data_IF_160435368229
#
_entry.id   IF_160435368229
#
_cell.length_a   1.000
_cell.length_b   1.000
_cell.length_c   1.000
_cell.angle_alpha   90.00
_cell.angle_beta   90.00
_cell.angle_gamma   90.00
#
_symmetry.space_group_name_H-M   'P 1'
#
loop_
_entity.id
_entity.type
_entity.pdbx_description
1 polymer ?
#
# COMPACT_ATOMS: atom_id res chain seq x y z
N UNK A 1 13.33 -6.00 -5.66
CA UNK A 1 13.16 -7.12 -4.71
C UNK A 1 12.66 -6.84 -3.72
N UNK A 2 12.40 -5.21 -3.88
CA UNK A 2 11.91 -4.22 -2.20
C UNK A 2 10.33 -4.46 -2.13
N UNK A 3 9.91 -4.58 -3.54
CA UNK A 3 7.98 -5.16 -3.60
C UNK A 3 7.67 -6.08 -3.60
N UNK A 4 9.12 -7.28 -3.42
CA UNK A 4 8.63 -8.62 -3.36
C UNK A 4 9.09 -8.57 -2.18
N UNK A 5 9.81 -8.39 -1.21
CA UNK A 5 9.78 -8.63 0.30
C UNK A 5 8.97 -8.18 1.07
N UNK A 6 8.04 -7.08 0.41
CA UNK A 6 7.12 -6.14 1.05
C UNK A 6 5.66 -7.58 0.55
N UNK A 7 5.60 -7.87 -0.53
CA UNK A 7 4.40 -8.91 -0.85
C UNK A 7 4.95 -9.61 0.16
N UNK A 8 5.88 -10.43 0.23
CA UNK A 8 5.80 -12.00 1.20
C UNK A 8 5.32 -10.91 2.56
N UNK A 9 5.98 -10.23 3.19
CA UNK A 9 4.99 -9.50 4.75
C UNK A 9 4.00 -9.74 4.63
N UNK A 10 3.52 -8.51 3.90
CA UNK A 10 1.97 -8.81 3.77
C UNK A 10 1.21 -9.55 3.63
N UNK A 11 1.53 -10.47 2.78
CA UNK A 11 0.89 -11.60 2.40
C UNK A 11 1.08 -13.04 3.90
N UNK A 12 2.24 -12.59 4.09
CA UNK A 12 2.30 -13.92 5.73
C UNK A 12 1.68 -13.04 6.59
N UNK A 13 1.35 -11.48 6.73
CA UNK A 13 0.66 -10.85 8.04
C UNK A 13 -0.66 -11.45 7.92
N UNK A 14 -1.41 -10.75 6.24
CA UNK A 14 -2.57 -10.57 6.14
C UNK A 14 -3.26 -12.15 5.51
N UNK A 15 -2.41 -12.61 4.50
CA UNK A 15 -3.03 -13.72 4.25
C UNK A 15 -3.13 -15.36 5.36
N UNK A 16 -2.17 -15.04 5.99
CA UNK A 16 -1.67 -16.09 6.65
C UNK A 16 -1.71 -15.89 8.22
N UNK A 17 -2.14 -14.99 8.64
CA UNK A 17 -1.99 -14.77 9.89
C UNK A 17 -1.35 -14.15 10.96
N UNK A 18 0.28 -14.69 10.09
CA UNK A 18 1.53 -14.66 11.18
C UNK A 18 1.89 -13.65 12.02
N UNK A 19 1.56 -12.40 11.72
CA UNK A 19 1.95 -10.99 11.89
C UNK A 19 3.06 -10.34 12.13
N UNK A 20 3.11 -9.21 11.74
CA UNK A 20 4.42 -8.28 10.74
C UNK A 20 5.61 -8.51 11.32
N UNK A 21 5.45 -8.16 13.02
CA UNK A 21 6.72 -8.21 14.34
C UNK A 21 7.55 -9.06 13.87
N UNK A 22 7.66 -10.12 13.15
CA UNK A 22 8.83 -11.37 12.91
C UNK A 22 9.53 -10.73 11.51
N UNK A 23 8.85 -10.23 10.76
CA UNK A 23 9.75 -9.85 9.62
C UNK A 23 10.03 -8.39 9.58
N UNK A 24 10.04 -7.43 10.48
CA UNK A 24 9.95 -6.14 11.19
C UNK A 24 11.12 -6.38 11.64
N UNK A 25 11.42 -7.44 12.43
CA UNK A 25 12.72 -7.75 12.60
C UNK A 25 13.83 -7.84 12.47
N UNK A 26 13.60 -8.86 11.63
CA UNK A 26 14.32 -9.04 10.21
C UNK A 26 15.25 -7.63 9.71
N UNK A 27 14.15 -6.84 9.15
CA UNK A 27 14.76 -6.08 8.42
C UNK A 27 15.53 -4.86 9.58
N UNK A 28 15.03 -4.62 10.40
CA UNK A 28 15.45 -3.75 11.84
C UNK A 28 17.34 -4.04 11.61
N UNK A 29 17.26 -5.58 11.88
CA UNK A 29 18.45 -6.42 12.26
C UNK A 29 19.65 -5.81 10.67
N UNK A 30 18.82 -5.78 9.76
CA UNK A 30 19.64 -5.85 8.91
C UNK A 30 19.82 -4.47 8.35
N UNK A 31 19.14 -3.68 8.68
CA UNK A 31 19.57 -2.38 8.42
C UNK A 31 20.48 -1.67 10.03
N UNK A 32 20.47 -2.29 10.81
CA UNK A 32 21.63 -2.24 12.08
C UNK A 32 23.19 -2.94 11.56
N UNK A 33 22.95 -3.92 10.62
CA UNK A 33 23.82 -4.68 10.59
C UNK A 33 24.76 -4.07 9.50
N UNK A 34 24.45 -3.13 8.12
CA UNK A 34 24.64 -2.35 7.32
C UNK A 34 24.87 -1.06 7.72
N UNK A 35 24.83 -0.63 8.96
CA UNK A 35 24.73 0.78 9.49
C UNK A 35 23.71 1.69 8.47
N UNK A 36 22.65 1.74 8.33
CA UNK A 36 21.59 2.34 7.07
C UNK A 36 20.10 2.33 7.96
N UNK A 37 19.56 3.66 7.89
CA UNK A 37 18.56 4.34 8.83
C UNK A 37 17.10 3.69 8.08
N UNK A 38 17.30 4.00 7.02
CA UNK A 38 15.89 3.74 6.06
C UNK A 38 15.88 2.64 5.17
N UNK A 39 14.70 1.82 5.04
CA UNK A 39 14.72 0.64 4.22
C UNK A 39 15.12 0.91 2.46
N UNK A 40 14.54 2.30 1.95
CA UNK A 40 15.78 2.48 0.74
C UNK A 40 17.34 3.03 1.00
N UNK A 41 18.04 3.00 1.78
CA UNK A 41 19.23 2.69 2.03
C UNK A 41 19.85 1.18 2.06
N UNK A 42 18.61 0.65 2.00
CA UNK A 42 19.19 -1.37 1.72
C UNK A 42 19.40 -1.34 -0.02
N UNK A 43 20.73 -1.95 -0.48
CA UNK A 43 21.15 -2.43 -1.84
C UNK A 43 19.92 -3.66 -2.54
N UNK A 44 20.35 -3.67 -3.28
CA UNK A 44 19.21 -4.87 -4.16
C UNK A 44 20.08 -6.43 -3.53
N UNK A 45 20.88 -6.43 -3.52
CA UNK A 45 21.73 -7.32 -2.67
C UNK A 45 21.04 -7.80 -1.54
N UNK A 46 20.86 -6.44 -0.46
CA UNK A 46 20.60 -7.00 0.86
C UNK A 46 19.21 -7.19 0.88
N UNK A 47 18.44 -6.59 -0.42
CA UNK A 47 16.68 -6.92 -0.08
C UNK A 47 16.83 -8.06 -0.47
N UNK A 48 17.41 -8.68 -1.63
CA UNK A 48 17.11 -10.06 -2.07
C UNK A 48 17.51 -11.13 -1.02
N UNK A 49 18.54 -10.79 -0.18
CA UNK A 49 18.90 -11.77 1.05
C UNK A 49 17.85 -11.63 2.01
N UNK A 50 17.04 -10.36 2.48
CA UNK A 50 15.94 -10.11 3.39
C UNK A 50 14.66 -11.28 2.59
N UNK A 51 14.57 -11.10 1.27
CA UNK A 51 13.24 -12.00 0.74
C UNK A 51 13.77 -13.59 1.04
N UNK A 52 14.71 -13.74 0.85
CA UNK A 52 15.16 -15.30 1.43
C UNK A 52 14.80 -15.47 3.06
N UNK A 53 15.81 -14.63 4.07
CA UNK A 53 15.27 -14.59 5.16
C UNK A 53 13.48 -14.56 5.54
N UNK A 54 12.63 -13.82 4.50
CA UNK A 54 11.89 -13.87 4.86
C UNK A 54 10.36 -14.96 4.69
N UNK A 55 11.40 -15.86 3.41
CA UNK A 55 10.42 -16.83 3.17
C UNK A 55 11.28 -17.88 4.06
N UNK A 56 12.07 -18.30 4.65
CA UNK A 56 12.69 -18.75 6.10
C UNK A 56 11.74 -18.67 7.11
N UNK A 57 11.58 -17.01 7.76
CA UNK A 57 10.47 -17.20 8.53
C UNK A 57 9.56 -17.47 8.47
N UNK A 58 8.54 -17.30 7.19
CA UNK A 58 6.73 -17.50 6.74
C UNK A 58 7.04 -19.66 7.09
N UNK A 59 8.17 -20.28 6.76
CA UNK A 59 8.23 -21.36 6.84
C UNK A 59 8.53 -21.78 8.63
N UNK A 60 9.34 -21.05 9.20
CA UNK A 60 9.49 -21.49 10.31
C UNK A 60 7.93 -20.92 11.36
N UNK A 61 6.95 -19.99 10.92
CA UNK A 61 5.82 -19.70 11.62
C UNK A 61 4.87 -20.96 11.38
N UNK A 62 5.03 -21.72 9.87
CA UNK A 62 3.69 -22.19 9.11
C UNK A 62 3.97 -23.77 9.06
N UNK A 63 5.21 -23.88 8.60
CA UNK A 63 6.04 -25.33 8.84
C UNK A 63 5.99 -25.30 7.27
N UNK A 64 5.43 -24.75 6.50
CA UNK A 64 5.17 -25.21 4.93
C UNK A 64 6.30 -23.91 4.26
N UNK A 65 6.55 -24.00 3.06
CA UNK A 65 7.31 -23.49 2.21
C UNK A 65 6.14 -22.11 2.10
N UNK A 66 6.63 -21.04 1.28
CA UNK A 66 6.31 -20.19 0.78
C UNK A 66 5.59 -20.49 -0.50
N UNK A 67 4.43 -19.97 -0.77
CA UNK A 67 3.85 -20.71 -2.29
C UNK A 67 4.20 -19.76 -3.43
N UNK A 68 4.75 -20.42 -4.11
CA UNK A 68 5.76 -19.62 -5.64
C UNK A 68 5.29 -19.76 -6.72
N UNK A 69 3.47 -20.53 -6.41
CA UNK A 69 2.65 -20.31 -7.55
C UNK A 69 1.93 -19.24 -7.55
N UNK A 70 1.80 -18.13 -8.55
CA UNK A 70 1.06 -17.13 -8.35
C UNK A 70 -0.12 -17.34 -8.33
N UNK A 71 -1.20 -18.53 -8.77
CA UNK A 71 -2.46 -18.75 -8.53
C UNK A 71 -2.45 -19.15 -7.43
N UNK A 72 -1.89 -19.88 -6.67
CA UNK A 72 -1.90 -20.35 -5.35
C UNK A 72 -2.02 -18.87 -4.56
N UNK A 73 -1.53 -18.09 -4.76
CA UNK A 73 -1.19 -17.00 -4.02
C UNK A 73 -2.25 -16.38 -4.08
N UNK A 74 -2.87 -16.06 -5.26
CA UNK A 74 -4.28 -15.47 -5.46
C UNK A 74 -5.64 -16.38 -4.98
N UNK A 75 -5.60 -17.13 -5.33
CA UNK A 75 -6.42 -18.07 -4.14
C UNK A 75 -6.49 -17.34 -2.61
N UNK A 76 -5.36 -17.87 -2.46
CA UNK A 76 -4.98 -17.73 -1.08
C UNK A 76 -5.47 -16.57 -0.36
N UNK A 77 -4.84 -15.16 -1.08
CA UNK A 77 -5.32 -14.30 -0.77
C UNK A 77 -6.78 -14.06 -0.73
N UNK A 78 -7.91 -14.30 -1.77
CA UNK A 78 -9.19 -14.09 -2.17
C UNK A 78 -9.70 -14.82 -0.98
N UNK A 79 -9.58 -16.09 -0.24
CA UNK A 79 -9.71 -16.61 0.95
C UNK A 79 -9.82 -15.67 1.77
N UNK A 80 -8.78 -14.95 2.22
CA UNK A 80 -8.76 -14.26 2.87
C UNK A 80 -9.99 -12.75 3.20
N UNK A 81 -9.58 -12.38 2.04
CA UNK A 81 -10.96 -11.28 2.13
C UNK A 81 -12.12 -11.96 2.34
N UNK A 82 -12.08 -13.33 2.03
CA UNK A 82 -14.21 -13.50 2.76
C UNK A 82 -13.83 -14.07 3.87
N UNK A 83 -12.51 -14.62 4.25
CA UNK A 83 -12.40 -14.45 6.16
C UNK A 83 -12.55 -13.14 6.40
N UNK A 84 -12.09 -12.30 6.14
CA UNK A 84 -12.07 -11.22 6.55
C UNK A 84 -13.58 -10.01 7.33
N UNK A 85 -14.75 -10.85 6.19
CA UNK A 85 -15.82 -10.46 6.92
C UNK A 85 -16.53 -10.81 8.49
N UNK A 86 -15.91 -11.79 9.34
CA UNK A 86 -15.89 -12.27 10.22
C UNK A 86 -15.16 -12.05 11.16
N UNK A 87 -14.49 -10.93 10.75
CA UNK A 87 -12.79 -10.92 11.73
C UNK A 87 -14.03 -9.47 12.92
N UNK A 88 -13.20 -9.71 14.07
CA UNK A 88 -13.77 -9.08 15.33
C UNK A 88 -14.04 -7.34 14.98
N UNK A 89 -13.06 -6.91 14.34
CA UNK A 89 -13.14 -5.19 13.26
C UNK A 89 -14.19 -5.13 12.91
N UNK A 90 -14.30 -6.31 12.06
CA UNK A 90 -15.55 -6.05 10.48
C UNK A 90 -16.80 -5.94 11.40
N UNK A 91 -16.70 -7.02 12.22
CA UNK A 91 -18.46 -7.24 13.06
C UNK A 91 -18.23 -5.81 13.90
N UNK A 92 -17.38 -5.17 14.68
CA UNK A 92 -17.86 -3.97 15.27
C UNK A 92 -17.65 -2.98 14.50
N UNK A 93 -17.79 -2.55 13.06
CA UNK A 93 -17.62 -1.84 12.04
C UNK A 93 -18.82 -1.90 11.08
N UNK A 94 -19.38 -3.30 10.97
CA UNK A 94 -20.76 -3.29 10.73
C UNK A 94 -21.96 -3.08 11.65
N UNK A 95 -21.63 -3.49 12.75
CA UNK A 95 -22.87 -2.66 14.03
C UNK A 95 -22.59 -1.78 13.65
N UNK A 96 -21.76 -0.72 14.17
CA UNK A 96 -21.84 0.29 14.32
C UNK A 96 -22.52 1.66 13.02
N UNK A 97 -22.41 0.99 11.64
CA UNK A 97 -22.64 1.46 10.69
C UNK A 97 -23.97 1.03 9.87
N UNK A 98 -25.07 -0.03 10.91
CA UNK A 98 -25.89 -0.70 10.50
C UNK A 98 -25.60 -1.30 9.11
N UNK A 99 -24.79 -2.11 8.97
CA UNK A 99 -24.82 -2.80 7.90
C UNK A 99 -25.30 -4.56 8.14
N UNK A 100 -26.13 -4.68 7.21
CA UNK A 100 -26.77 -6.30 7.70
C UNK A 100 -25.48 -7.32 8.08
N UNK A 101 -25.74 -8.52 8.25
CA UNK A 101 -24.27 -9.42 8.42
C UNK A 101 -24.79 -10.26 7.49
N UNK A 102 -26.57 -9.99 6.68
CA UNK A 102 -26.26 -11.64 5.65
C UNK A 102 -26.00 -10.93 4.60
N UNK A 103 -25.46 -9.55 4.44
CA UNK A 103 -24.60 -9.27 3.22
C UNK A 103 -23.42 -10.11 3.03
N UNK A 104 -22.74 -9.89 2.44
CA UNK A 104 -20.96 -10.34 2.25
C UNK A 104 -20.23 -8.83 1.76
N UNK A 105 -19.43 -9.94 1.33
CA UNK A 105 -18.21 -9.20 0.99
C UNK A 105 -17.73 -9.49 -0.69
N UNK A 106 -16.73 -8.79 -1.36
CA UNK A 106 -16.55 -8.81 -2.85
C UNK A 106 -15.45 -8.65 -2.87
N UNK A 107 -14.17 -9.52 -3.67
CA UNK A 107 -13.35 -9.29 -4.27
C UNK A 107 -12.96 -9.14 -5.21
N UNK A 108 -11.87 -7.75 -5.58
CA UNK A 108 -12.05 -7.08 -7.20
C UNK A 108 -10.39 -7.39 -7.13
N UNK A 109 -9.77 -8.04 -8.82
CA UNK A 109 -8.49 -8.65 -9.06
C UNK A 109 -7.83 -7.42 -9.71
N UNK A 110 -7.02 -6.55 -9.64
CA UNK A 110 -6.61 -5.36 -10.35
C UNK A 110 -5.09 -5.69 -10.69
N UNK A 111 -4.09 -5.03 -11.58
CA UNK A 111 -3.21 -5.26 -12.06
C UNK A 111 -2.92 -4.05 -10.77
N UNK A 112 -0.99 -4.63 -10.71
CA UNK A 112 -0.72 -3.66 -9.53
C UNK A 112 0.42 -2.68 -10.14
N UNK A 113 0.16 -1.38 -10.05
CA UNK A 113 0.96 -0.03 -10.14
C UNK A 113 1.82 0.14 -9.37
N UNK A 114 3.40 0.20 -9.73
CA UNK A 114 4.23 0.44 -8.69
C UNK A 114 4.36 1.94 -8.59
N UNK A 115 4.41 2.29 -7.82
CA UNK A 115 5.31 3.91 -7.57
C UNK A 115 6.18 3.95 -7.22
N UNK A 116 7.05 2.58 -6.73
CA UNK A 116 8.05 2.63 -6.37
C UNK A 116 9.65 1.88 -7.40
N UNK A 117 9.05 1.87 -8.73
CA UNK A 117 9.32 1.62 -9.92
C UNK A 117 10.96 1.86 -10.12
N UNK A 118 11.01 3.69 -9.93
CA UNK A 118 11.93 4.43 -10.28
C UNK A 118 11.52 5.48 -9.86
N UNK A 119 12.77 6.51 -10.57
CA UNK A 119 12.30 8.09 -10.09
C UNK A 119 11.10 8.73 -10.64
N UNK A 120 10.42 8.20 -11.82
CA UNK A 120 9.65 8.63 -12.71
C UNK A 120 8.12 7.93 -12.20
N UNK A 121 8.38 7.33 -10.88
CA UNK A 121 7.13 6.72 -10.26
C UNK A 121 6.98 7.16 -9.14
N UNK A 122 5.44 7.15 -8.29
CA UNK A 122 5.47 8.00 -6.98
C UNK A 122 4.03 7.50 -6.64
N UNK A 123 3.30 7.89 -5.21
CA UNK A 123 2.37 7.34 -4.98
C UNK A 123 1.77 8.72 -3.74
N UNK A 124 0.46 8.75 -3.50
CA UNK A 124 0.04 10.43 -2.49
C UNK A 124 -1.26 9.73 -2.17
N UNK A 125 -1.85 10.87 -1.59
CA UNK A 125 -3.30 11.30 -1.21
C UNK A 125 -3.30 12.32 -1.44
N UNK A 126 -5.00 12.62 -1.41
CA UNK A 126 -5.40 13.92 -1.62
C UNK A 126 -7.09 14.28 -1.66
N UNK A 127 -7.42 15.29 -0.93
CA UNK A 127 -8.62 15.90 -1.50
C UNK A 127 -8.64 16.99 -2.11
N UNK A 128 -9.99 16.46 -2.86
CA UNK A 128 -10.43 17.26 -4.32
C UNK A 128 -10.76 19.05 -3.58
N UNK A 129 -10.58 19.24 -2.40
CA UNK A 129 -11.13 20.62 -1.33
C UNK A 129 -10.29 20.33 -0.77
N UNK A 130 -9.89 21.63 0.19
CA UNK A 130 -9.88 21.66 1.10
C UNK A 130 -10.74 21.32 2.48
N UNK A 131 -10.06 19.83 3.23
CA UNK A 131 -11.06 19.23 3.93
C UNK A 131 -11.31 20.15 5.29
N UNK A 132 -10.27 21.24 5.53
CA UNK A 132 -10.53 22.06 6.85
C UNK A 132 -11.67 23.14 6.38
N UNK A 133 -11.50 23.52 5.53
CA UNK A 133 -12.60 24.84 4.85
C UNK A 133 -13.89 24.59 3.76
N UNK A 134 -13.66 23.64 3.34
CA UNK A 134 -14.41 23.81 2.17
C UNK A 134 -13.74 24.35 0.84
N UNK A 135 -13.13 24.78 0.77
CA UNK A 135 -12.62 25.38 -0.28
C UNK A 135 -12.22 24.86 -1.56
N UNK A 136 -12.36 25.63 -2.82
CA UNK A 136 -12.25 24.20 -4.25
C UNK A 136 -10.12 24.31 -4.45
N UNK A 137 -10.19 24.17 -3.51
CA UNK A 137 -8.39 23.95 -3.46
C UNK A 137 -7.45 21.97 -3.47
N UNK A 138 -7.26 21.95 -4.45
CA UNK A 138 -6.74 20.57 -4.40
C UNK A 138 -5.51 20.22 -2.51
N UNK A 139 -5.69 19.73 -2.16
CA UNK A 139 -5.29 19.46 -0.74
C UNK A 139 -4.42 17.98 -0.73
N UNK A 140 -3.55 18.10 -0.55
CA UNK A 140 -2.71 16.38 -0.16
C UNK A 140 -1.19 16.79 -0.12
N UNK A 141 -0.83 15.40 -0.34
CA UNK A 141 0.95 14.97 -0.17
C UNK A 141 1.40 13.66 -1.25
N UNK A 142 2.42 13.88 -1.58
CA UNK A 142 2.97 12.81 -2.57
C UNK A 142 4.51 12.27 -2.20
N UNK A 143 5.08 11.03 -2.68
CA UNK A 143 6.22 10.91 -2.53
C UNK A 143 6.83 10.29 -4.04
N UNK A 144 7.87 10.20 -4.44
CA UNK A 144 8.51 10.04 -5.68
C UNK A 144 9.35 8.43 -5.15
N UNK A 145 9.38 7.67 -6.15
CA UNK A 145 9.96 6.37 -5.63
C UNK A 145 9.32 5.72 -4.07
N UNK A 146 8.05 5.72 -4.16
CA UNK A 146 7.47 5.29 -2.94
C UNK A 146 6.18 4.03 -3.18
N UNK A 147 6.01 3.48 -2.22
CA UNK A 147 4.50 2.67 -2.01
C UNK A 147 3.50 3.75 -1.30
N UNK A 148 2.22 3.30 -1.43
CA UNK A 148 1.50 3.81 -0.74
C UNK A 148 1.52 3.81 0.74
N UNK A 149 2.10 3.15 2.01
CA UNK A 149 2.06 2.73 2.75
C UNK A 149 3.51 4.07 3.42
N UNK A 150 4.29 4.15 2.38
CA UNK A 150 5.13 5.06 2.72
C UNK A 150 4.73 6.41 3.23
N UNK A 151 3.90 6.89 2.21
CA UNK A 151 2.72 7.79 2.82
C UNK A 151 2.59 7.75 4.04
N UNK A 152 1.58 7.42 4.42
CA UNK A 152 0.90 7.36 5.73
C UNK A 152 1.86 6.67 6.74
N UNK A 153 2.72 6.06 6.38
CA UNK A 153 3.99 5.92 7.55
C UNK A 153 4.63 6.81 8.37
N UNK A 154 4.64 7.95 7.79
CA UNK A 154 5.24 9.31 7.78
C UNK A 154 7.12 9.23 8.15
N UNK A 155 7.84 8.27 7.19
CA UNK A 155 9.00 7.48 7.74
C UNK A 155 9.86 8.62 6.79
N UNK A 156 9.30 9.06 5.38
CA UNK A 156 9.86 10.10 4.88
C UNK A 156 8.87 11.64 4.83
N UNK A 157 9.65 12.33 4.24
CA UNK A 157 8.66 13.82 4.34
C UNK A 157 8.07 13.35 2.68
N UNK A 158 6.72 13.69 2.91
CA UNK A 158 5.99 14.23 1.52
C UNK A 158 5.85 15.30 1.11
N UNK A 159 5.88 15.71 -0.32
CA UNK A 159 5.68 16.62 -0.97
C UNK A 159 4.42 17.32 -0.99
N UNK A 160 4.17 18.12 -1.34
CA UNK A 160 2.89 18.90 -1.29
C UNK A 160 1.97 18.51 -2.51
N UNK A 161 1.03 18.42 -2.48
CA UNK A 161 0.58 17.89 -3.93
C UNK A 161 0.57 19.06 -5.12
N UNK A 162 0.95 20.30 -4.99
CA UNK A 162 1.38 21.21 -5.96
C UNK A 162 2.41 20.95 -6.66
N UNK A 163 2.91 20.28 -6.60
CA UNK A 163 4.49 20.21 -6.74
C UNK A 163 4.88 18.98 -7.42
N UNK A 164 3.39 18.19 -7.81
CA UNK A 164 3.39 17.55 -8.45
C UNK A 164 3.52 17.40 -10.16
N UNK A 165 2.94 19.09 -10.38
CA UNK A 165 2.46 19.71 -11.43
C UNK A 165 4.20 19.88 -12.11
N UNK A 166 4.92 20.31 -11.55
CA UNK A 166 6.36 20.08 -11.80
C UNK A 166 7.22 19.07 -11.71
N UNK A 167 7.17 17.78 -11.32
CA UNK A 167 7.93 16.36 -10.63
C UNK A 167 6.94 15.81 -12.27
N UNK A 168 5.76 15.83 -12.18
CA UNK A 168 5.16 14.76 -13.15
C UNK A 168 3.66 15.28 -13.74
N UNK A 169 3.85 16.46 -14.50
CA UNK A 169 2.97 17.61 -15.67
C UNK A 169 1.72 16.54 -16.09
N UNK A 170 2.50 15.68 -16.92
CA UNK A 170 0.98 14.68 -17.14
C UNK A 170 0.05 14.14 -16.12
N UNK A 171 0.83 13.72 -15.78
CA UNK A 171 0.06 12.80 -14.24
C UNK A 171 -0.93 13.56 -13.69
N UNK A 172 -0.38 15.09 -13.30
CA UNK A 172 -1.30 15.91 -12.88
C UNK A 172 -2.24 16.49 -13.26
N UNK A 173 -2.10 16.73 -14.88
CA UNK A 173 -3.14 17.51 -15.48
C UNK A 173 -4.43 15.97 -15.84
N UNK A 174 -4.03 15.09 -15.84
CA UNK A 174 -4.96 13.35 -15.56
C UNK A 174 -5.46 13.47 -14.67
N UNK A 175 -4.71 13.72 -13.15
CA UNK A 175 -5.51 13.66 -11.99
C UNK A 175 -6.56 14.92 -11.74
N UNK A 176 -6.11 15.77 -11.69
CA UNK A 176 -7.53 17.14 -11.82
C UNK A 176 -8.31 16.79 -12.78
N UNK A 177 -8.40 16.10 -14.02
CA UNK A 177 -9.08 15.75 -14.32
C UNK A 177 -10.35 14.82 -14.07
N UNK A 178 -9.37 13.64 -12.93
CA UNK A 178 -9.94 12.51 -12.18
C UNK A 178 -10.76 13.38 -11.13
N UNK A 179 -10.36 13.97 -10.50
CA UNK A 179 -11.05 15.24 -9.68
C UNK A 179 -12.28 15.83 -10.00
N UNK A 180 -12.38 16.17 -11.18
CA UNK A 180 -13.39 17.23 -11.58
C UNK A 180 -14.48 15.86 -11.73
N UNK A 181 -13.78 15.14 -12.32
CA UNK A 181 -14.97 14.25 -12.95
C UNK A 181 -15.98 13.17 -11.22
N UNK A 182 -14.80 13.07 -10.89
CA UNK A 182 -15.57 12.93 -9.34
C UNK A 182 -15.81 13.29 -8.72
N UNK A 183 -16.00 14.68 -8.13
CA UNK A 183 -16.75 15.91 -7.82
C UNK A 183 -18.00 15.60 -8.70
N UNK A 184 -17.99 16.25 -9.57
CA UNK A 184 -19.50 16.57 -10.37
C UNK A 184 -20.68 14.96 -10.74
N UNK A 185 -20.02 14.02 -10.41
CA UNK A 185 -20.53 12.49 -10.19
C UNK A 185 -21.24 12.69 -8.93
N UNK A 186 -20.17 12.42 -8.10
CA UNK A 186 -20.64 12.84 -6.08
C UNK A 186 -21.05 13.56 -5.69
N UNK A 187 -21.34 14.65 -6.34
CA UNK A 187 -21.40 16.33 -5.50
C UNK A 187 -20.52 16.15 -4.27
N UNK A 188 -20.13 15.93 -3.99
CA UNK A 188 -18.82 15.87 -2.82
C UNK A 188 -17.69 15.95 -3.06
N UNK A 189 -17.19 16.81 -2.04
CA UNK A 189 -15.20 16.38 -2.02
C UNK A 189 -15.30 14.81 -1.63
N UNK A 190 -13.79 14.66 -2.72
CA UNK A 190 -13.24 13.13 -2.65
C UNK A 190 -12.49 13.38 -2.15
N UNK A 191 -12.12 12.19 -1.31
CA UNK A 191 -10.44 11.38 -0.74
C UNK A 191 -10.60 10.72 -1.27
N UNK A 192 -9.11 10.67 -2.01
CA UNK A 192 -8.44 9.80 -3.08
C UNK A 192 -6.67 9.42 -2.71
N UNK A 193 -6.43 8.19 -2.80
CA UNK A 193 -5.19 7.70 -3.02
C UNK A 193 -4.59 7.17 -4.73
N UNK A 194 -3.47 7.89 -5.23
CA UNK A 194 -3.07 7.56 -6.49
C UNK A 194 -2.21 7.08 -6.63
N UNK A 195 -1.40 6.62 -7.73
CA UNK A 195 -0.03 5.82 -8.03
C UNK A 195 0.47 5.95 -8.84
N UNK A 196 1.47 6.87 -9.51
CA UNK A 196 1.84 7.31 -10.72
C UNK A 196 2.96 6.17 -10.99
N UNK A 197 2.95 5.20 -12.45
CA UNK A 197 4.24 4.80 -12.78
C UNK A 197 4.68 5.35 -14.07
N UNK A 198 6.05 5.21 -14.49
CA UNK A 198 6.86 5.61 -15.37
C UNK A 198 5.92 6.86 -15.96
N UNK A 199 5.82 8.04 -15.26
CA UNK A 199 5.24 9.61 -16.29
C UNK A 199 5.99 10.39 -15.68
#
# INVERSE_FOLDING_TARGET
YDSYRRFIQMFSDVVMEVGKKYFEQLIDKMKEDRGVKFDVDLTAADLKELAEQFKAEYKNQLGTDFPSDPVEQLKLAIEAVFRSWDNPRANVYRRDNDIPYSWGTAVNVMPMVFGNLNNESGTGVAFTRDPATGENKLMGEFLINAQGEDVVAGVRTPMPIAQMEQEFPEAYADFLNVCETLENHYHDMQDMEFTVENK
#
